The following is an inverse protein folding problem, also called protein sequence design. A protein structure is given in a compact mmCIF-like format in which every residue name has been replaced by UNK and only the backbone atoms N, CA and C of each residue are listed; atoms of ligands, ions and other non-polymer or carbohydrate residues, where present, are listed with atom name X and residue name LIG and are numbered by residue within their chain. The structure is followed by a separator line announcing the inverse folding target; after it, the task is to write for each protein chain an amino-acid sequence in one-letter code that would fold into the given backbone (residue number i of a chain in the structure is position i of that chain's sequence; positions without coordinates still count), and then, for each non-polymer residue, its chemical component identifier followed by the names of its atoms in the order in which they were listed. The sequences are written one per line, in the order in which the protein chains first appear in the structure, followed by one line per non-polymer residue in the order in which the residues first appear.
data_IF_722108758021
#
_entry.id   IF_722108758021
#
_cell.length_a   1.000
_cell.length_b   1.000
_cell.length_c   1.000
_cell.angle_alpha   90.00
_cell.angle_beta   90.00
_cell.angle_gamma   90.00
#
_symmetry.space_group_name_H-M   'P 1'
#
loop_
_entity.id
_entity.type
_entity.pdbx_description
1 polymer ?
#
# COMPACT_ATOMS: atom_id res chain seq x y z
N UNK A 1 -18.85 8.18 -1.30
CA UNK A 1 -18.12 8.40 -0.74
C UNK A 1 -18.00 6.51 -0.25
N UNK A 2 -16.61 6.59 -0.72
CA UNK A 2 -16.99 4.73 0.05
C UNK A 2 -15.95 4.58 1.44
N UNK A 3 -17.11 4.21 2.11
CA UNK A 3 -16.19 3.48 3.37
C UNK A 3 -15.19 2.74 3.55
N UNK A 4 -13.76 3.10 4.17
CA UNK A 4 -12.87 2.84 4.19
C UNK A 4 -12.65 2.44 5.66
N UNK A 5 -11.67 1.01 6.35
CA UNK A 5 -11.36 1.12 7.62
C UNK A 5 -10.02 1.91 8.00
N UNK A 6 -9.17 1.87 7.57
CA UNK A 6 -8.13 2.64 7.75
C UNK A 6 -7.22 3.18 5.65
N UNK A 7 -6.42 4.22 6.15
CA UNK A 7 -5.64 4.77 5.50
C UNK A 7 -4.23 4.18 6.09
N UNK A 8 -3.77 3.32 4.92
CA UNK A 8 -2.23 3.01 5.27
C UNK A 8 -1.44 3.42 4.62
N UNK A 9 -1.89 4.45 3.27
CA UNK A 9 -0.66 5.20 2.56
C UNK A 9 -1.68 5.98 0.86
N UNK A 10 -0.64 6.71 0.34
CA UNK A 10 -1.20 7.06 -1.22
C UNK A 10 0.27 6.39 -2.15
N UNK A 11 -0.82 6.66 -2.88
CA UNK A 11 0.12 5.98 -4.76
C UNK A 11 0.08 7.22 -5.82
N UNK A 12 0.60 7.86 -6.03
CA UNK A 12 0.75 8.85 -7.01
C UNK A 12 1.70 8.50 -8.18
N UNK A 13 0.83 7.62 -9.45
CA UNK A 13 2.01 7.44 -10.38
C UNK A 13 2.35 8.86 -11.48
N UNK A 14 1.49 9.60 -11.45
CA UNK A 14 1.28 11.00 -12.24
C UNK A 14 2.73 11.27 -11.73
N UNK A 15 3.52 11.61 -10.62
CA UNK A 15 4.65 12.49 -10.40
C UNK A 15 5.79 11.13 -11.02
N UNK A 16 6.82 11.98 -11.39
CA UNK A 16 8.20 11.42 -11.99
C UNK A 16 9.25 11.99 -10.87
N UNK A 17 9.77 11.36 -9.99
CA UNK A 17 9.29 9.91 -9.86
C UNK A 17 8.15 9.15 -9.16
N UNK A 18 7.62 8.53 -9.58
CA UNK A 18 6.69 8.02 -9.00
C UNK A 18 6.13 8.00 -7.30
N UNK A 19 5.67 8.87 -6.89
CA UNK A 19 5.56 8.99 -5.11
C UNK A 19 4.61 7.75 -4.30
N UNK A 20 5.38 7.36 -3.76
CA UNK A 20 4.63 6.20 -2.93
C UNK A 20 4.77 6.80 -1.34
N UNK A 21 3.93 6.56 -0.26
CA UNK A 21 3.95 7.16 0.98
C UNK A 21 3.10 5.80 1.07
N UNK A 22 3.35 4.90 2.31
CA UNK A 22 3.27 4.04 2.65
C UNK A 22 3.76 3.64 4.00
N UNK A 23 2.65 3.31 4.94
CA UNK A 23 3.38 3.16 6.30
C UNK A 23 3.43 1.53 6.54
N UNK A 24 4.61 1.24 6.65
CA UNK A 24 5.03 -0.16 6.56
C UNK A 24 4.51 -0.67 7.87
N UNK A 25 4.24 0.04 8.97
CA UNK A 25 3.66 -0.95 10.23
C UNK A 25 2.23 -1.23 10.20
N UNK A 26 1.66 -0.56 9.60
CA UNK A 26 0.22 -0.81 9.38
C UNK A 26 0.03 -1.82 8.30
N UNK A 27 0.58 -1.58 6.76
CA UNK A 27 0.49 -2.30 6.18
C UNK A 27 1.14 -3.77 6.39
N UNK A 28 2.36 -4.47 7.04
CA UNK A 28 2.48 -4.79 7.62
C UNK A 28 1.23 -5.54 8.68
N UNK A 29 0.83 -4.96 9.66
CA UNK A 29 -0.06 -5.52 10.14
C UNK A 29 -1.38 -6.05 9.43
N UNK A 30 -2.10 -5.19 8.34
CA UNK A 30 -2.96 -5.93 7.78
C UNK A 30 -2.48 -6.91 6.62
N UNK A 31 -1.26 -7.37 6.51
CA UNK A 31 -1.27 -8.33 5.20
C UNK A 31 -0.95 -9.58 6.41
N UNK A 32 -0.35 -9.24 7.82
CA UNK A 32 -0.49 -10.38 9.03
C UNK A 32 -1.84 -10.64 9.30
N UNK A 33 -2.57 -10.09 9.46
CA UNK A 33 -4.32 -10.37 9.57
C UNK A 33 -5.34 -10.80 8.44
N UNK A 34 -4.15 -10.87 7.50
CA UNK A 34 -4.94 -11.65 6.22
C UNK A 34 -5.46 -10.70 4.94
N UNK A 35 -4.84 -9.31 5.06
CA UNK A 35 -5.71 -8.78 3.67
C UNK A 35 -5.27 -9.62 2.72
N UNK A 36 -5.47 -8.83 1.27
CA UNK A 36 -5.60 -9.46 0.31
C UNK A 36 -4.73 -8.58 -0.37
N UNK A 37 -3.68 -8.09 -1.01
CA UNK A 37 -3.76 -7.31 -1.93
C UNK A 37 -4.06 -7.49 -3.54
N UNK A 38 -4.47 -6.30 -3.91
CA UNK A 38 -4.66 -6.13 -5.84
C UNK A 38 -3.37 -5.99 -6.21
N UNK A 39 -3.52 -6.94 -7.56
CA UNK A 39 -2.19 -6.74 -8.46
C UNK A 39 -1.64 -5.18 -8.61
N UNK A 40 -2.13 -4.04 -8.69
CA UNK A 40 -1.67 -2.71 -8.54
C UNK A 40 -0.80 -2.64 -6.60
N UNK A 41 -1.69 -2.98 -6.11
CA UNK A 41 -1.55 -2.50 -4.77
C UNK A 41 0.18 -3.59 -4.33
N UNK A 42 -0.22 -4.99 -4.63
CA UNK A 42 1.11 -5.45 -4.35
C UNK A 42 2.16 -4.80 -5.04
N UNK A 43 2.19 -4.40 -6.33
CA UNK A 43 3.76 -3.85 -7.00
C UNK A 43 3.91 -2.57 -6.22
N UNK A 44 3.03 -1.92 -5.77
CA UNK A 44 3.18 -0.48 -4.80
C UNK A 44 3.92 -1.00 -3.07
N UNK A 45 3.08 -2.16 -2.52
CA UNK A 45 3.98 -2.54 -1.86
C UNK A 45 5.16 -3.48 -1.95
N UNK A 46 5.75 -3.54 -3.11
CA UNK A 46 6.80 -4.47 -3.35
C UNK A 46 8.32 -3.17 -3.44
N UNK A 47 7.57 -2.15 -4.41
CA UNK A 47 8.08 -1.07 -4.61
C UNK A 47 9.01 -0.71 -3.52
N UNK A 48 7.77 -0.65 -2.17
CA UNK A 48 7.56 0.52 -1.06
C UNK A 48 8.50 -0.98 0.38
N UNK A 49 8.88 -1.70 -0.10
CA UNK A 49 9.49 -3.17 -0.07
C UNK A 49 8.83 -3.54 1.49
N UNK A 50 7.45 -3.47 1.35
CA UNK A 50 6.61 -4.38 2.50
C UNK A 50 6.63 -5.40 2.18
N UNK A 51 6.39 -6.07 1.31
CA UNK A 51 6.35 -7.42 0.27
C UNK A 51 7.30 -7.37 -0.25
N UNK A 52 8.47 -8.45 -0.26
CA UNK A 52 9.23 -9.15 -0.64
C UNK A 52 9.20 -10.55 -1.80
#
# INVERSE_FOLDING_TARGET
DGRFIEEIGTFDPMKSPAEIKIDAEKAEQWLKNGAQPTETAKSVLKQSGIIK
#
